data_IF_338786726173
#
_entry.id   IF_338786726173
#
_cell.length_a   1.000
_cell.length_b   1.000
_cell.length_c   1.000
_cell.angle_alpha   90.00
_cell.angle_beta   90.00
_cell.angle_gamma   90.00
#
_symmetry.space_group_name_H-M   'P 1'
#
loop_
_entity.id
_entity.type
_entity.pdbx_description
1 polymer ?
#
# COMPACT_ATOMS: atom_id res chain seq x y z
N UNK A 1 -8.46 -11.99 24.45
CA UNK A 1 -8.16 -11.74 23.23
C UNK A 1 -6.93 -10.85 23.15
N UNK A 2 -5.82 -11.31 23.00
CA UNK A 2 -4.97 -9.99 22.17
C UNK A 2 -5.33 -9.45 21.08
N UNK A 3 -5.42 -8.34 20.79
CA UNK A 3 -5.79 -7.44 19.42
C UNK A 3 -4.68 -7.33 18.43
N UNK A 4 -5.17 -7.53 17.28
CA UNK A 4 -4.29 -7.54 16.10
C UNK A 4 -3.57 -6.97 16.06
N UNK A 5 -2.90 -5.90 16.34
CA UNK A 5 -2.15 -4.66 16.83
C UNK A 5 -1.39 -5.72 17.58
N UNK A 6 -1.36 -5.91 18.61
CA UNK A 6 -0.51 -6.62 19.54
C UNK A 6 -0.04 -7.90 18.78
N UNK A 7 -0.53 -8.69 18.11
CA UNK A 7 -0.22 -9.94 17.63
C UNK A 7 1.35 -9.15 16.64
N UNK A 8 0.81 -8.04 16.25
CA UNK A 8 2.17 -7.54 15.08
C UNK A 8 3.25 -6.45 15.83
N UNK A 9 3.07 -7.09 16.97
CA UNK A 9 4.48 -6.69 17.76
C UNK A 9 4.08 -5.25 18.38
N UNK A 10 3.28 -4.68 18.02
CA UNK A 10 3.05 -3.32 18.79
C UNK A 10 2.75 -3.00 19.84
N UNK A 11 2.54 -1.79 20.58
CA UNK A 11 1.46 -1.69 21.82
C UNK A 11 0.61 -1.67 21.61
N UNK A 12 -0.50 -1.70 22.61
CA UNK A 12 -1.87 -2.03 22.59
C UNK A 12 -2.84 -0.70 22.43
N UNK A 13 -2.17 0.40 22.48
CA UNK A 13 -2.45 1.64 22.16
C UNK A 13 -2.05 2.35 21.04
N UNK A 14 -0.86 1.25 20.09
CA UNK A 14 -0.40 1.98 18.51
C UNK A 14 -1.79 1.81 18.11
N UNK A 15 -1.78 3.35 16.84
CA UNK A 15 -2.27 3.66 15.81
C UNK A 15 -1.84 3.00 14.58
N UNK A 16 -2.37 1.83 13.96
CA UNK A 16 -1.52 1.62 12.43
C UNK A 16 -2.64 2.06 11.65
N UNK A 17 -1.51 2.29 10.23
CA UNK A 17 -2.22 2.89 8.95
C UNK A 17 -1.76 2.26 7.76
N UNK A 18 -2.81 1.94 7.22
CA UNK A 18 -2.29 1.36 5.52
C UNK A 18 -2.88 2.22 4.53
N UNK A 19 -1.68 2.54 4.16
CA UNK A 19 -1.87 3.59 3.25
C UNK A 19 -1.67 2.68 1.55
N UNK A 20 -2.93 2.43 1.08
CA UNK A 20 -2.53 1.89 -0.46
C UNK A 20 -2.57 2.74 -1.43
N UNK A 21 -1.81 2.54 -2.45
CA UNK A 21 -2.37 2.85 -3.83
C UNK A 21 -3.28 2.62 -4.89
N UNK A 22 -3.85 3.02 -5.30
CA UNK A 22 -4.85 2.37 -6.87
C UNK A 22 -4.41 2.38 -8.08
N UNK A 23 -4.52 1.72 -9.10
CA UNK A 23 -4.30 1.83 -10.32
C UNK A 23 -2.77 1.05 -10.75
N UNK A 24 -2.20 0.39 -9.91
CA UNK A 24 -0.83 0.15 -10.62
C UNK A 24 -1.31 -0.67 -11.94
N UNK A 25 -0.57 -0.67 -12.92
CA UNK A 25 -0.53 -1.61 -13.79
C UNK A 25 -2.14 -0.76 -15.20
N UNK A 26 -2.50 0.09 -14.35
CA UNK A 26 -3.79 0.85 -15.33
C UNK A 26 -3.16 1.54 -16.92
N UNK A 27 -2.07 2.32 -16.66
CA UNK A 27 -1.59 3.25 -17.51
C UNK A 27 -0.19 3.35 -17.23
N UNK A 28 0.91 3.93 -17.54
CA UNK A 28 2.55 4.35 -17.29
C UNK A 28 1.96 5.80 -16.35
N UNK A 29 1.17 6.17 -16.43
CA UNK A 29 1.15 7.73 -15.81
C UNK A 29 0.74 7.12 -14.01
N UNK A 30 0.23 6.12 -14.25
CA UNK A 30 -0.48 5.55 -12.93
C UNK A 30 0.38 4.69 -12.42
N UNK A 31 1.33 3.88 -12.89
CA UNK A 31 2.56 3.11 -12.48
C UNK A 31 3.25 4.19 -12.15
N UNK A 32 4.32 5.23 -12.73
CA UNK A 32 5.09 6.21 -12.12
C UNK A 32 4.46 7.03 -11.09
N UNK A 33 3.67 7.46 -10.74
CA UNK A 33 2.81 7.66 -9.35
C UNK A 33 2.84 7.42 -8.14
N UNK A 34 2.80 5.90 -8.79
CA UNK A 34 2.09 4.75 -7.72
C UNK A 34 3.64 4.13 -6.69
N UNK A 35 4.53 4.22 -8.13
CA UNK A 35 5.98 3.92 -7.71
C UNK A 35 6.53 5.32 -6.84
N UNK A 36 6.53 6.42 -7.23
CA UNK A 36 6.40 7.64 -6.15
C UNK A 36 6.50 7.95 -5.17
N UNK A 37 4.99 7.00 -5.03
CA UNK A 37 4.68 7.33 -3.69
C UNK A 37 4.66 6.19 -2.65
N UNK A 38 5.25 5.18 -3.50
CA UNK A 38 5.30 3.50 -2.45
C UNK A 38 7.12 4.07 -2.11
N UNK A 39 7.72 4.52 -2.95
CA UNK A 39 9.60 4.94 -3.14
C UNK A 39 9.63 6.03 -1.98
N UNK A 40 8.74 7.04 -2.35
CA UNK A 40 8.56 8.24 -0.88
C UNK A 40 8.20 8.01 0.18
N UNK A 41 7.93 7.00 0.30
CA UNK A 41 6.64 6.29 1.61
C UNK A 41 5.46 6.79 2.17
N UNK A 42 4.67 7.94 1.07
CA UNK A 42 3.98 8.32 1.49
C UNK A 42 2.46 7.22 0.92
N UNK A 43 2.81 5.86 0.01
CA UNK A 43 2.15 5.08 0.34
C UNK A 43 2.71 4.13 1.30
N UNK A 44 2.14 2.84 1.98
CA UNK A 44 2.72 1.29 2.29
C UNK A 44 2.83 0.21 1.19
N UNK A 45 2.01 0.74 0.25
CA UNK A 45 1.42 -0.76 -0.30
C UNK A 45 0.27 -0.10 -1.62
N UNK A 46 0.70 -1.14 -2.67
CA UNK A 46 -0.25 -1.11 -3.67
C UNK A 46 -1.05 -2.56 -3.89
N UNK A 47 -2.41 -2.64 -5.11
CA UNK A 47 -2.48 -3.45 -6.06
C UNK A 47 -2.48 -3.72 -7.51
N UNK A 48 -1.89 -4.45 -7.69
CA UNK A 48 -1.30 -4.72 -9.17
C UNK A 48 -2.90 -5.30 -9.92
N UNK A 49 -3.53 -4.53 -11.04
CA UNK A 49 -4.63 -4.83 -11.76
C UNK A 49 -4.38 -5.90 -12.99
N UNK A 50 -4.75 -6.82 -12.76
CA UNK A 50 -4.36 -7.61 -14.07
C UNK A 50 -5.51 -7.95 -14.59
N UNK A 51 -5.53 -8.20 -16.17
CA UNK A 51 -4.68 -7.95 -17.27
C UNK A 51 -4.10 -6.94 -17.66
N UNK A 52 -4.19 -5.08 -16.57
CA UNK A 52 -4.10 -4.07 -17.19
C UNK A 52 -2.32 -4.04 -17.92
N UNK A 53 -2.74 -3.31 -19.30
CA UNK A 53 -1.88 -3.34 -19.80
C UNK A 53 -0.36 -2.88 -19.79
N UNK A 54 -0.50 -2.40 -18.45
CA UNK A 54 0.97 -1.71 -18.36
C UNK A 54 1.51 -2.35 -16.71
N UNK A 55 0.67 -3.84 -16.15
CA UNK A 55 0.84 -4.59 -15.40
C UNK A 55 2.15 -5.35 -15.29
#
# INVERSE_FOLDING_TARGET
MTSLVERLGRSADSKLVVISCDDLGSCHAANVGVYRALRNGVATCASLMVPAPWA
#
